data_IF_616391326602
#
_entry.id   IF_616391326602
#
_cell.length_a   1.000
_cell.length_b   1.000
_cell.length_c   1.000
_cell.angle_alpha   90.00
_cell.angle_beta   90.00
_cell.angle_gamma   90.00
#
_symmetry.space_group_name_H-M   'P 1'
#
loop_
_entity.id
_entity.type
_entity.pdbx_description
1 polymer ?
#
# COMPACT_ATOMS: atom_id res chain seq x y z
N UNK A 1 14.65 -0.08 28.19
CA UNK A 1 13.08 0.81 27.04
C UNK A 1 13.68 0.58 25.87
N UNK A 2 12.61 -0.28 25.50
CA UNK A 2 12.64 -0.42 23.71
C UNK A 2 11.35 0.25 23.26
N UNK A 3 11.88 1.34 22.67
CA UNK A 3 10.84 2.42 21.82
C UNK A 3 9.75 1.59 21.36
N UNK A 4 8.85 1.30 21.61
CA UNK A 4 7.90 0.28 20.94
C UNK A 4 7.01 1.39 19.93
N UNK A 5 7.73 1.57 18.97
CA UNK A 5 7.26 1.90 17.73
C UNK A 5 5.93 1.90 17.06
N UNK A 6 4.56 2.22 17.26
CA UNK A 6 3.59 1.56 17.22
C UNK A 6 3.36 1.67 15.30
N UNK A 7 3.61 0.59 15.09
CA UNK A 7 3.87 0.17 13.22
C UNK A 7 2.57 0.02 13.11
N UNK A 8 1.83 1.76 12.64
CA UNK A 8 0.29 1.23 12.14
C UNK A 8 -0.37 0.29 10.72
N UNK A 9 1.30 -0.30 10.56
CA UNK A 9 1.35 -0.58 9.24
C UNK A 9 0.76 -2.61 9.45
N UNK A 10 1.24 -3.26 11.00
CA UNK A 10 1.12 -4.82 10.99
C UNK A 10 -0.13 -5.35 11.29
N UNK A 11 -1.11 -4.44 11.12
CA UNK A 11 -3.08 -5.20 11.08
C UNK A 11 -2.82 -5.77 9.37
N UNK A 12 -2.58 -4.53 8.64
CA UNK A 12 -2.98 -5.02 7.08
C UNK A 12 -1.91 -5.82 6.62
N UNK A 13 -0.56 -5.80 7.04
CA UNK A 13 0.29 -6.87 6.31
C UNK A 13 -0.23 -8.06 6.68
N UNK A 14 -0.76 -8.47 7.88
CA UNK A 14 -1.42 -9.64 8.49
C UNK A 14 -2.37 -9.76 7.45
N UNK A 15 -3.52 -9.31 7.41
CA UNK A 15 -4.74 -9.22 6.72
C UNK A 15 -4.29 -9.73 5.35
N UNK A 16 -3.07 -8.77 4.51
CA UNK A 16 -2.84 -9.52 2.73
C UNK A 16 -2.37 -10.25 3.12
N UNK A 17 -1.60 -10.88 4.12
CA UNK A 17 -0.81 -12.15 4.66
C UNK A 17 -2.12 -13.75 4.29
N UNK A 18 -2.69 -13.06 5.25
CA UNK A 18 -3.85 -14.31 5.10
C UNK A 18 -4.80 -14.68 4.42
N UNK A 19 -5.20 -12.90 3.39
CA UNK A 19 -5.53 -13.43 2.02
C UNK A 19 -4.86 -13.64 1.39
N UNK A 20 -3.50 -13.85 1.01
CA UNK A 20 -2.64 -14.20 0.15
C UNK A 20 -2.84 -15.96 0.02
N UNK A 21 -2.67 -16.25 1.48
CA UNK A 21 -2.28 -17.56 1.92
C UNK A 21 -4.11 -18.18 1.51
N UNK A 22 -4.59 -17.72 1.42
CA UNK A 22 -5.89 -18.20 1.89
C UNK A 22 -6.76 -18.49 0.28
N UNK A 23 -6.32 -17.69 -0.59
CA UNK A 23 -6.93 -17.62 -2.02
C UNK A 23 -5.69 -18.09 -2.94
N UNK A 24 -4.42 -18.32 -2.18
CA UNK A 24 -3.72 -19.04 -3.63
C UNK A 24 -3.12 -18.33 -4.28
N UNK A 25 -3.00 -17.09 -4.19
CA UNK A 25 -3.11 -15.60 -5.97
C UNK A 25 -2.15 -14.71 -4.74
N UNK A 26 -1.80 -13.92 -6.06
CA UNK A 26 -1.19 -12.51 -4.92
C UNK A 26 -2.33 -11.49 -4.98
N UNK A 27 -1.69 -11.22 -3.79
CA UNK A 27 -3.00 -9.82 -3.00
C UNK A 27 -1.65 -8.67 -3.06
N UNK A 28 -2.02 -7.23 -3.71
CA UNK A 28 -1.19 -6.22 -3.54
C UNK A 28 -1.49 -5.34 -2.32
N UNK A 29 -0.32 -4.93 -1.99
CA UNK A 29 -0.53 -3.98 -0.53
C UNK A 29 -0.73 -2.30 -1.36
N UNK A 30 -1.38 -1.34 -1.25
CA UNK A 30 -1.53 -0.11 -1.66
C UNK A 30 -1.03 0.89 -0.12
N UNK A 31 0.04 1.10 0.02
CA UNK A 31 0.15 1.73 1.10
C UNK A 31 0.19 3.22 1.33
N UNK A 32 -0.22 4.17 2.23
CA UNK A 32 -0.73 5.74 3.03
C UNK A 32 1.03 6.08 2.06
N UNK A 33 0.80 7.78 1.60
CA UNK A 33 1.33 8.31 1.12
C UNK A 33 2.08 9.24 2.27
N UNK A 34 1.43 9.29 3.76
CA UNK A 34 1.82 10.15 4.58
C UNK A 34 3.07 10.19 4.89
N UNK A 35 3.94 11.72 4.96
CA UNK A 35 5.13 10.91 6.06
C UNK A 35 4.90 11.36 7.25
N UNK A 36 5.10 10.64 8.13
CA UNK A 36 5.29 10.20 9.39
C UNK A 36 6.69 11.43 9.87
N UNK A 37 7.02 12.37 10.76
CA UNK A 37 8.22 12.87 11.41
C UNK A 37 9.01 11.22 12.45
N UNK A 38 10.00 11.34 11.80
CA UNK A 38 10.72 9.68 12.01
C UNK A 38 10.83 8.62 11.30
N UNK A 39 10.44 8.71 10.03
CA UNK A 39 10.09 7.23 9.56
C UNK A 39 11.52 7.33 8.51
N UNK A 40 12.07 6.13 8.31
CA UNK A 40 13.35 5.95 7.88
C UNK A 40 13.02 5.86 5.91
N UNK A 41 13.93 6.86 5.72
CA UNK A 41 14.03 6.80 3.98
C UNK A 41 13.93 6.07 3.23
N UNK A 42 14.80 4.54 3.61
CA UNK A 42 14.28 3.34 3.09
C UNK A 42 12.56 3.03 3.07
N UNK A 43 12.40 3.03 3.85
CA UNK A 43 11.02 2.45 3.93
C UNK A 43 10.00 3.49 2.99
N UNK A 44 10.18 4.81 2.82
CA UNK A 44 9.58 5.66 2.11
C UNK A 44 9.67 5.17 0.50
N UNK A 45 11.47 4.76 -0.03
CA UNK A 45 11.51 4.67 -1.52
C UNK A 45 10.40 2.93 -1.35
N UNK A 46 10.46 2.41 -0.52
CA UNK A 46 9.56 1.04 -0.68
C UNK A 46 8.28 1.47 -0.76
N UNK A 47 7.92 2.18 -0.09
CA UNK A 47 6.12 2.79 -0.02
C UNK A 47 6.05 3.47 -1.42
N UNK A 48 6.77 4.45 -1.95
CA UNK A 48 6.59 5.05 -3.16
C UNK A 48 6.68 3.91 -4.64
N UNK A 49 7.31 2.90 -4.34
CA UNK A 49 7.69 1.69 -5.56
C UNK A 49 6.74 1.01 -5.55
N UNK A 50 6.16 0.66 -4.56
CA UNK A 50 4.48 -0.07 -4.11
C UNK A 50 3.47 0.36 -4.41
N UNK A 51 3.48 2.02 -4.32
CA UNK A 51 2.36 2.57 -5.10
C UNK A 51 2.45 2.40 -6.54
N UNK A 52 3.52 2.98 -7.17
CA UNK A 52 3.65 3.17 -8.29
C UNK A 52 2.77 1.81 -8.99
N UNK A 53 3.54 0.86 -8.90
CA UNK A 53 3.34 -0.72 -8.92
C UNK A 53 1.96 -0.78 -9.44
N UNK A 54 1.29 -0.72 -8.17
CA UNK A 54 -0.72 -0.98 -7.82
C UNK A 54 -1.16 -0.12 -8.86
N UNK A 55 -0.78 0.98 -8.72
CA UNK A 55 -1.61 2.44 -9.76
C UNK A 55 -1.16 1.60 -11.19
N UNK A 56 -0.21 1.39 -11.82
CA UNK A 56 0.12 1.50 -13.13
C UNK A 56 -0.56 0.01 -13.31
N UNK A 57 -0.82 -1.39 -12.72
CA UNK A 57 -1.51 -2.40 -12.69
C UNK A 57 -2.92 -1.95 -12.84
N UNK A 58 -3.66 -1.01 -11.79
CA UNK A 58 -4.80 -0.79 -11.84
C UNK A 58 -5.01 0.08 -13.58
N UNK A 59 -4.55 0.67 -13.70
CA UNK A 59 -4.09 1.45 -15.49
C UNK A 59 -4.39 0.79 -16.32
N UNK A 60 -3.57 -0.68 -16.17
CA UNK A 60 -4.01 -1.43 -17.63
C UNK A 60 -4.86 -2.35 -17.33
N UNK A 61 -5.22 -2.45 -16.27
CA UNK A 61 -7.04 -3.64 -16.31
C UNK A 61 -6.44 -4.72 -17.02
N UNK A 62 -5.86 -5.66 -16.74
CA UNK A 62 -5.66 -6.41 -17.28
C UNK A 62 -6.49 -7.38 -17.05
N UNK A 63 -6.18 -8.19 -15.29
CA UNK A 63 -6.99 -9.06 -15.11
C UNK A 63 -7.63 -8.16 -13.21
N UNK A 64 -8.40 -9.07 -13.07
CA UNK A 64 -8.61 -8.76 -11.60
C UNK A 64 -8.30 -8.88 -10.29
N UNK A 65 -7.33 -7.55 -9.97
CA UNK A 65 -6.96 -7.84 -8.73
C UNK A 65 -7.25 -7.42 -7.38
N UNK A 66 -6.86 -7.70 -6.34
CA UNK A 66 -7.56 -7.93 -4.93
C UNK A 66 -6.02 -7.12 -4.62
N UNK A 67 -6.42 -5.75 -3.58
CA UNK A 67 -5.78 -4.50 -3.14
C UNK A 67 -6.32 -4.41 -2.08
N UNK A 68 -5.32 -4.64 -0.79
CA UNK A 68 -5.70 -4.34 0.67
C UNK A 68 -4.83 -3.07 0.62
N UNK A 69 -5.41 -1.86 1.75
CA UNK A 69 -4.93 -0.46 2.09
C UNK A 69 -5.68 -0.21 3.49
N UNK A 70 -5.31 1.21 3.88
CA UNK A 70 -5.38 1.44 4.74
C UNK A 70 -6.94 2.80 4.37
N UNK A 71 -7.46 2.82 5.05
CA UNK A 71 -8.95 4.05 4.84
C UNK A 71 -7.91 5.19 4.35
N UNK A 72 -7.22 5.57 5.62
CA UNK A 72 -7.02 6.76 5.05
C UNK A 72 -5.80 6.93 3.56
N UNK A 73 -5.24 6.10 3.11
CA UNK A 73 -4.72 6.09 1.53
C UNK A 73 -5.80 6.32 0.46
N UNK A 74 -6.67 5.56 0.81
CA UNK A 74 -8.09 5.94 -0.58
C UNK A 74 -8.84 7.84 -0.38
N UNK A 75 -8.51 8.52 0.79
CA UNK A 75 -8.81 9.51 0.75
C UNK A 75 -7.84 10.34 0.18
N UNK A 76 -6.61 10.20 -0.43
CA UNK A 76 -5.88 11.12 -0.41
C UNK A 76 -5.90 11.38 -2.46
N UNK A 77 -6.48 11.85 -2.40
CA UNK A 77 -6.96 12.71 -3.84
C UNK A 77 -5.51 11.86 -5.24
N UNK A 78 -6.14 11.05 -5.91
CA UNK A 78 -5.49 10.80 -7.04
C UNK A 78 -5.69 11.36 -8.04
N UNK A 79 -4.91 12.35 -8.78
CA UNK A 79 -4.75 12.78 -9.85
C UNK A 79 -4.90 11.86 -10.95
N UNK A 80 -5.57 11.31 -11.41
CA UNK A 80 -5.45 10.44 -12.73
C UNK A 80 -5.07 11.09 -14.07
N UNK A 81 -4.08 10.84 -14.70
CA UNK A 81 -3.74 11.15 -16.15
C UNK A 81 -4.80 11.80 -16.80
N UNK A 82 -6.04 11.40 -16.89
CA UNK A 82 -7.07 12.27 -17.28
C UNK A 82 -7.07 13.95 -17.68
N UNK A 83 -6.69 14.06 -16.46
CA UNK A 83 -6.56 15.61 -15.93
C UNK A 83 -5.73 16.66 -16.16
N UNK A 84 -4.64 16.26 -17.50
CA UNK A 84 -3.80 17.30 -18.16
C UNK A 84 -4.26 17.81 -19.56
#
# INVERSE_FOLDING_TARGET
>A
MENFCPHQNVGVLNFQNDLQSLLGREILLFPMSYKRPYEFLEIENANILMRAEVLNRLAEKTKPEIIVTYPEALSEKVINKRSL
#
